data_IF_042687556857
#
_entry.id   IF_042687556857
#
_cell.length_a   1.000
_cell.length_b   1.000
_cell.length_c   1.000
_cell.angle_alpha   90.00
_cell.angle_beta   90.00
_cell.angle_gamma   90.00
#
_symmetry.space_group_name_H-M   'P 1'
#
loop_
_entity.id
_entity.type
_entity.pdbx_description
1 polymer ?
2 polymer ?
3 polymer ?
4 non-polymer ?
5 non-polymer ?
6 non-polymer ?
7 water ?
#
loop_
_entity_poly.entity_id
_entity_poly.type
_entity_poly.pdbx_seq_one_letter_code
_entity_poly.pdbx_strand_id
2 'polydeoxyribonucleotide' '(DA)(DG)(DG)(DA)(DC)(DC)(DOC)' ?
3 'polydeoxyribonucleotide' '(DC)(DT)(DG)(DG)(DG)(DT)(DC)(DC)(DT)' ?
#
# COMPACT_ATOMS: atom_id res chain seq x y z
N UNK A 26 25.17 9.00 -3.89
CA UNK A 26 25.73 8.38 -2.70
C UNK A 26 24.78 7.34 -2.12
N UNK A 27 25.00 6.96 -0.85
CA UNK A 27 24.18 5.93 -0.20
C UNK A 27 23.10 6.52 0.71
N UNK A 28 21.87 6.14 0.43
CA UNK A 28 20.75 6.67 1.14
C UNK A 28 20.44 5.84 2.38
N UNK A 29 19.55 6.35 3.22
CA UNK A 29 18.96 5.61 4.32
C UNK A 29 17.45 5.74 4.15
N UNK A 30 16.81 4.68 3.69
CA UNK A 30 15.38 4.65 3.48
C UNK A 30 14.74 3.82 4.60
N UNK A 31 13.56 4.26 5.07
CA UNK A 31 12.76 3.44 5.99
C UNK A 31 11.42 3.13 5.36
N UNK A 32 10.97 1.90 5.53
CA UNK A 32 9.64 1.54 5.07
C UNK A 32 8.75 1.16 6.24
N UNK A 33 7.73 1.99 6.50
CA UNK A 33 6.83 1.75 7.60
C UNK A 33 5.58 1.04 7.11
N UNK A 34 5.14 0.05 7.86
CA UNK A 34 4.05 -0.81 7.42
C UNK A 34 3.21 -1.20 8.66
N UNK A 35 1.94 -0.80 8.74
CA UNK A 35 1.19 -0.98 9.99
C UNK A 35 0.72 -2.41 10.19
N UNK A 36 0.65 -2.86 11.44
CA UNK A 36 0.17 -4.21 11.71
C UNK A 36 -1.35 -4.33 11.41
N UNK A 37 -1.77 -5.48 10.86
CA UNK A 37 -3.18 -5.81 10.57
C UNK A 37 -4.06 -4.57 10.50
N UNK A 38 -3.79 -3.72 9.52
CA UNK A 38 -4.35 -2.36 9.48
C UNK A 38 -5.83 -2.20 9.81
N UNK A 39 -6.72 -2.69 8.95
CA UNK A 39 -8.15 -2.50 9.16
C UNK A 39 -8.59 -3.07 10.50
N UNK A 40 -8.17 -4.30 10.78
CA UNK A 40 -8.37 -4.95 12.08
C UNK A 40 -7.95 -4.02 13.18
N UNK A 41 -6.80 -3.38 13.00
CA UNK A 41 -6.27 -2.49 14.02
C UNK A 41 -7.16 -1.29 14.29
N UNK A 42 -7.66 -0.66 13.24
CA UNK A 42 -8.51 0.52 13.41
C UNK A 42 -9.82 0.12 14.12
N UNK A 43 -10.29 -1.09 13.81
CA UNK A 43 -11.49 -1.60 14.45
C UNK A 43 -11.31 -1.73 15.94
N UNK A 44 -10.15 -2.25 16.36
CA UNK A 44 -9.87 -2.48 17.78
C UNK A 44 -9.67 -1.20 18.58
N UNK A 45 -9.21 -0.16 17.91
CA UNK A 45 -9.01 1.14 18.57
C UNK A 45 -10.37 1.80 18.79
N UNK A 46 -11.37 1.34 18.04
CA UNK A 46 -12.73 1.85 18.22
C UNK A 46 -13.46 1.07 19.32
N UNK A 47 -13.53 -0.25 19.16
CA UNK A 47 -14.15 -1.11 20.17
C UNK A 47 -13.14 -2.10 20.77
N UNK A 48 -12.43 -1.69 21.83
CA UNK A 48 -11.36 -2.49 22.45
C UNK A 48 -11.79 -3.86 22.97
N UNK A 49 -13.11 -4.07 23.09
CA UNK A 49 -13.63 -5.36 23.55
C UNK A 49 -13.35 -6.47 22.52
N UNK A 50 -12.82 -6.05 21.37
CA UNK A 50 -12.44 -6.99 20.32
C UNK A 50 -10.99 -7.46 20.52
N UNK A 51 -10.19 -6.65 21.24
CA UNK A 51 -8.75 -6.91 21.42
C UNK A 51 -8.43 -8.35 21.87
N UNK A 52 -9.16 -8.83 22.87
CA UNK A 52 -8.93 -10.17 23.40
C UNK A 52 -9.85 -11.20 22.75
N UNK A 53 -9.90 -11.21 21.42
CA UNK A 53 -10.81 -12.08 20.68
C UNK A 53 -10.57 -12.01 19.17
N UNK A 54 -10.56 -13.16 18.48
CA UNK A 54 -10.31 -13.20 17.02
C UNK A 54 -11.23 -12.25 16.24
N UNK A 55 -10.62 -11.33 15.49
CA UNK A 55 -11.35 -10.28 14.75
C UNK A 55 -10.99 -10.27 13.27
N UNK A 56 -12.01 -10.29 12.42
CA UNK A 56 -11.81 -10.23 10.98
C UNK A 56 -12.56 -9.05 10.36
N UNK A 57 -11.93 -8.34 9.44
CA UNK A 57 -12.63 -7.24 8.78
C UNK A 57 -13.23 -7.74 7.46
N UNK A 58 -14.53 -7.53 7.33
CA UNK A 58 -15.31 -8.16 6.28
C UNK A 58 -15.76 -7.19 5.20
N UNK A 59 -15.66 -7.67 3.95
CA UNK A 59 -16.06 -6.92 2.79
C UNK A 59 -16.75 -7.88 1.86
N UNK A 60 -18.04 -7.64 1.63
CA UNK A 60 -18.88 -8.58 0.89
C UNK A 60 -18.67 -9.99 1.42
N UNK A 61 -18.15 -10.88 0.58
CA UNK A 61 -17.91 -12.26 1.00
C UNK A 61 -16.43 -12.50 1.25
N UNK A 62 -15.73 -11.46 1.67
CA UNK A 62 -14.30 -11.60 1.93
C UNK A 62 -13.96 -11.25 3.36
N UNK A 63 -12.85 -11.82 3.83
CA UNK A 63 -12.19 -11.36 5.03
C UNK A 63 -10.83 -10.82 4.59
N UNK A 64 -10.76 -9.51 4.34
CA UNK A 64 -9.58 -8.87 3.77
C UNK A 64 -8.37 -8.87 4.71
N UNK A 65 -8.64 -8.72 5.99
CA UNK A 65 -7.60 -8.79 7.00
C UNK A 65 -8.21 -9.26 8.33
N UNK A 66 -7.37 -9.55 9.29
CA UNK A 66 -7.80 -9.96 10.61
C UNK A 66 -6.69 -9.65 11.58
N UNK A 67 -7.03 -9.46 12.85
CA UNK A 67 -6.01 -9.28 13.87
C UNK A 67 -5.20 -10.57 13.98
N UNK A 68 -4.17 -10.57 14.81
CA UNK A 68 -3.31 -11.75 14.83
C UNK A 68 -3.88 -12.88 15.65
N UNK A 69 -4.84 -12.54 16.52
CA UNK A 69 -5.54 -13.53 17.30
C UNK A 69 -6.25 -14.53 16.39
N UNK A 70 -6.86 -14.05 15.32
CA UNK A 70 -7.53 -14.94 14.38
C UNK A 70 -6.55 -15.53 13.39
N UNK A 71 -5.35 -14.97 13.34
CA UNK A 71 -4.41 -15.37 12.31
C UNK A 71 -3.75 -16.67 12.70
N UNK A 72 -3.57 -16.85 14.00
CA UNK A 72 -3.01 -18.09 14.55
C UNK A 72 -4.06 -19.21 14.46
N UNK A 73 -5.34 -18.85 14.56
CA UNK A 73 -6.44 -19.81 14.43
C UNK A 73 -6.76 -20.15 12.97
N UNK A 74 -5.81 -19.93 12.06
CA UNK A 74 -5.96 -20.34 10.68
C UNK A 74 -6.58 -19.37 9.67
N UNK A 75 -7.17 -18.28 10.16
CA UNK A 75 -7.74 -17.26 9.27
C UNK A 75 -6.60 -16.57 8.53
N UNK A 76 -6.78 -16.31 7.23
CA UNK A 76 -5.74 -15.65 6.44
C UNK A 76 -6.29 -14.47 5.62
N UNK A 77 -5.40 -13.53 5.28
CA UNK A 77 -5.77 -12.36 4.49
C UNK A 77 -6.42 -12.76 3.16
N UNK A 78 -7.52 -12.09 2.80
CA UNK A 78 -8.28 -12.39 1.59
C UNK A 78 -8.79 -13.84 1.57
N UNK A 79 -9.48 -14.24 2.63
CA UNK A 79 -10.05 -15.57 2.68
C UNK A 79 -11.58 -15.51 2.70
N UNK A 80 -12.20 -16.38 1.90
CA UNK A 80 -13.67 -16.52 1.82
C UNK A 80 -14.32 -16.61 3.21
N UNK A 81 -15.42 -15.89 3.42
CA UNK A 81 -16.07 -15.90 4.74
C UNK A 81 -16.59 -17.29 5.12
N UNK A 82 -16.85 -18.14 4.13
CA UNK A 82 -17.28 -19.51 4.42
C UNK A 82 -16.13 -20.42 4.84
N UNK A 83 -14.96 -20.22 4.24
CA UNK A 83 -13.74 -20.92 4.69
C UNK A 83 -13.34 -20.41 6.08
N UNK A 84 -13.53 -19.12 6.31
CA UNK A 84 -13.11 -18.49 7.56
C UNK A 84 -14.04 -18.83 8.71
N UNK A 85 -15.27 -19.25 8.39
CA UNK A 85 -16.18 -19.73 9.42
C UNK A 85 -15.93 -21.22 9.73
N UNK A 86 -15.53 -21.99 8.73
CA UNK A 86 -15.17 -23.40 8.92
C UNK A 86 -13.66 -23.58 9.12
N UNK A 87 -13.04 -22.61 9.80
CA UNK A 87 -11.66 -22.72 10.23
C UNK A 87 -11.57 -21.93 11.53
N UNK A 88 -12.61 -21.15 11.79
CA UNK A 88 -12.78 -20.44 13.04
C UNK A 88 -14.24 -20.02 13.18
N UNK A 89 -15.09 -20.93 13.70
CA UNK A 89 -16.52 -20.67 13.83
C UNK A 89 -16.90 -19.76 15.01
N UNK A 90 -15.92 -19.32 15.80
CA UNK A 90 -16.16 -18.38 16.90
C UNK A 90 -15.58 -16.99 16.59
N UNK A 91 -15.34 -16.78 15.31
CA UNK A 91 -14.77 -15.53 14.80
C UNK A 91 -15.79 -14.39 14.78
N UNK A 92 -15.36 -13.22 15.26
CA UNK A 92 -16.19 -12.00 15.27
C UNK A 92 -15.96 -11.12 14.03
N UNK A 93 -17.03 -10.79 13.32
CA UNK A 93 -16.90 -10.04 12.08
C UNK A 93 -17.34 -8.59 12.25
N UNK A 94 -16.53 -7.69 11.68
CA UNK A 94 -16.92 -6.28 11.55
C UNK A 94 -16.98 -5.94 10.07
N UNK A 95 -17.97 -5.14 9.69
CA UNK A 95 -18.06 -4.67 8.32
C UNK A 95 -17.18 -3.43 8.09
N UNK A 96 -16.26 -3.55 7.14
CA UNK A 96 -15.39 -2.44 6.79
C UNK A 96 -15.40 -2.23 5.29
N UNK A 97 -16.57 -1.94 4.74
CA UNK A 97 -16.72 -1.68 3.31
C UNK A 97 -16.67 -0.17 3.08
N UNK A 98 -16.99 0.56 4.14
CA UNK A 98 -16.82 1.99 4.14
C UNK A 98 -15.37 2.24 4.50
N UNK A 99 -14.57 2.62 3.53
CA UNK A 99 -13.18 2.92 3.83
C UNK A 99 -12.96 4.27 4.53
N UNK A 100 -14.02 4.97 4.93
CA UNK A 100 -13.85 6.31 5.47
C UNK A 100 -12.95 6.39 6.71
N UNK A 101 -13.21 5.55 7.72
CA UNK A 101 -12.43 5.64 8.95
C UNK A 101 -10.95 5.25 8.77
N UNK A 102 -10.67 4.31 7.87
CA UNK A 102 -9.33 3.83 7.63
C UNK A 102 -8.54 4.86 6.87
N UNK A 103 -9.17 5.44 5.85
CA UNK A 103 -8.50 6.44 5.05
C UNK A 103 -8.10 7.64 5.91
N UNK A 104 -8.94 8.03 6.86
CA UNK A 104 -8.57 9.15 7.71
C UNK A 104 -7.36 8.80 8.57
N UNK A 105 -7.30 7.55 9.01
CA UNK A 105 -6.17 7.08 9.80
C UNK A 105 -4.89 6.97 8.96
N UNK A 106 -5.03 6.50 7.73
CA UNK A 106 -3.92 6.43 6.80
C UNK A 106 -3.17 7.74 6.75
N UNK A 107 -3.92 8.82 6.52
CA UNK A 107 -3.36 10.17 6.39
C UNK A 107 -2.89 10.77 7.70
N UNK A 108 -3.49 10.34 8.80
CA UNK A 108 -2.96 10.73 10.08
C UNK A 108 -1.56 10.12 10.25
N UNK A 109 -1.32 8.97 9.62
CA UNK A 109 -0.05 8.32 9.77
C UNK A 109 1.01 8.98 8.88
N UNK A 110 0.67 9.21 7.61
CA UNK A 110 1.59 9.94 6.74
C UNK A 110 1.98 11.29 7.36
N UNK A 111 1.03 11.99 7.97
CA UNK A 111 1.32 13.33 8.45
C UNK A 111 2.20 13.35 9.68
N UNK A 112 2.05 12.33 10.51
CA UNK A 112 2.95 12.13 11.62
C UNK A 112 4.35 11.83 11.05
N UNK A 113 4.45 10.95 10.04
CA UNK A 113 5.75 10.70 9.42
C UNK A 113 6.28 11.94 8.72
N UNK A 114 5.37 12.71 8.13
CA UNK A 114 5.75 13.87 7.35
C UNK A 114 6.46 14.86 8.25
N UNK A 115 6.31 14.69 9.55
CA UNK A 115 6.84 15.65 10.52
C UNK A 115 8.33 15.44 10.79
N UNK A 116 8.72 14.17 10.88
CA UNK A 116 10.13 13.80 10.92
C UNK A 116 10.82 14.32 9.66
N UNK A 117 10.40 13.86 8.48
CA UNK A 117 10.95 14.39 7.24
C UNK A 117 9.83 14.56 6.24
N UNK A 118 9.83 15.70 5.52
CA UNK A 118 8.72 16.13 4.65
C UNK A 118 8.44 15.22 3.44
N UNK A 119 9.44 14.47 2.97
CA UNK A 119 9.30 13.65 1.76
C UNK A 119 8.85 12.23 2.09
N UNK A 120 7.54 12.02 2.10
CA UNK A 120 6.95 10.74 2.42
C UNK A 120 6.13 10.23 1.25
N UNK A 121 6.42 9.01 0.84
CA UNK A 121 5.67 8.35 -0.21
C UNK A 121 4.72 7.33 0.39
N UNK A 122 3.44 7.50 0.11
CA UNK A 122 2.52 6.48 0.54
C UNK A 122 2.56 5.36 -0.48
N UNK A 123 2.20 4.16 -0.04
CA UNK A 123 1.97 3.04 -0.91
C UNK A 123 0.78 2.35 -0.32
N UNK A 124 -0.40 2.66 -0.85
CA UNK A 124 -1.63 2.16 -0.28
C UNK A 124 -1.93 2.90 1.01
N UNK A 125 -2.86 2.36 1.79
CA UNK A 125 -3.30 3.03 3.01
C UNK A 125 -2.32 2.88 4.19
N UNK A 126 -1.50 1.85 4.18
CA UNK A 126 -0.73 1.50 5.37
C UNK A 126 0.78 1.53 5.23
N UNK A 127 1.26 1.81 4.02
CA UNK A 127 2.71 1.84 3.86
C UNK A 127 3.27 3.24 3.58
N UNK A 128 4.41 3.51 4.17
CA UNK A 128 5.06 4.77 3.97
C UNK A 128 6.57 4.57 3.82
N UNK A 129 7.15 5.22 2.82
CA UNK A 129 8.59 5.31 2.72
C UNK A 129 9.00 6.69 3.15
N UNK A 130 10.09 6.77 3.88
CA UNK A 130 10.65 8.06 4.20
C UNK A 130 12.14 7.98 4.01
N UNK A 131 12.64 8.92 3.23
CA UNK A 131 14.06 9.02 2.99
C UNK A 131 14.62 9.72 4.20
N UNK A 132 15.30 8.95 5.04
CA UNK A 132 15.95 9.41 6.26
C UNK A 132 17.39 9.94 6.09
N UNK A 133 17.85 10.16 4.85
CA UNK A 133 19.27 10.49 4.62
C UNK A 133 19.71 11.82 5.20
N UNK A 134 19.02 12.90 4.84
CA UNK A 134 19.30 14.19 5.46
C UNK A 134 19.22 14.16 7.01
N UNK A 135 18.15 13.60 7.58
CA UNK A 135 18.08 13.45 9.05
C UNK A 135 19.29 12.74 9.65
N UNK A 136 19.72 11.63 9.04
CA UNK A 136 20.85 10.84 9.58
C UNK A 136 22.14 11.67 9.57
N UNK A 137 22.39 12.30 8.43
CA UNK A 137 23.54 13.18 8.24
C UNK A 137 23.57 14.24 9.32
N UNK A 138 22.49 15.01 9.41
CA UNK A 138 22.34 16.07 10.40
C UNK A 138 22.60 15.60 11.83
N UNK A 139 22.19 14.38 12.15
CA UNK A 139 22.40 13.86 13.50
C UNK A 139 23.87 13.57 13.81
N UNK A 140 24.57 12.94 12.87
CA UNK A 140 25.98 12.61 13.07
C UNK A 140 26.80 13.87 13.32
N UNK A 141 26.61 14.88 12.47
CA UNK A 141 27.34 16.14 12.59
C UNK A 141 27.09 16.86 13.91
N UNK A 142 26.12 16.38 14.68
CA UNK A 142 25.81 16.93 16.00
C UNK A 142 26.63 16.22 17.06
N UNK A 143 27.11 15.04 16.71
CA UNK A 143 27.83 14.18 17.65
C UNK A 143 29.30 14.56 17.78
N UNK A 144 29.87 14.23 18.94
CA UNK A 144 31.26 14.52 19.25
C UNK A 144 32.11 13.26 19.15
N UNK A 145 33.24 13.35 18.46
CA UNK A 145 34.14 12.22 18.18
C UNK A 145 34.53 11.39 19.41
N UNK A 146 33.53 10.94 20.16
CA UNK A 146 33.76 10.18 21.40
C UNK A 146 32.50 9.38 21.67
N UNK A 147 31.35 10.04 21.48
CA UNK A 147 30.04 9.40 21.59
C UNK A 147 29.64 8.76 20.25
N UNK A 148 30.64 8.51 19.41
CA UNK A 148 30.45 7.82 18.14
C UNK A 148 30.70 6.32 18.29
N UNK A 149 30.52 5.82 19.50
CA UNK A 149 30.79 4.42 19.83
C UNK A 149 29.74 3.99 20.85
N UNK A 150 29.10 4.99 21.46
CA UNK A 150 27.96 4.76 22.34
C UNK A 150 26.78 4.26 21.51
N UNK A 151 26.79 4.63 20.21
CA UNK A 151 25.76 4.25 19.21
C UNK A 151 25.34 2.78 19.20
N UNK A 152 24.04 2.56 19.25
CA UNK A 152 23.49 1.21 19.28
C UNK A 152 22.43 1.06 18.22
N UNK A 153 21.91 -0.15 18.09
CA UNK A 153 20.84 -0.40 17.14
C UNK A 153 19.50 -0.44 17.87
N UNK A 154 18.45 -0.03 17.17
CA UNK A 154 17.09 -0.19 17.67
C UNK A 154 16.43 -1.32 16.92
N UNK A 155 16.02 -2.34 17.67
CA UNK A 155 15.36 -3.46 17.08
C UNK A 155 16.36 -4.46 16.53
N UNK A 156 15.85 -5.39 15.72
CA UNK A 156 16.62 -6.46 15.09
C UNK A 156 17.66 -5.99 14.07
N UNK A 157 18.65 -6.84 13.83
CA UNK A 157 19.58 -6.59 12.75
C UNK A 157 19.47 -7.77 11.82
N UNK A 158 19.27 -7.54 10.54
CA UNK A 158 19.02 -8.67 9.63
C UNK A 158 20.16 -9.71 9.53
N UNK A 159 19.77 -10.98 9.48
CA UNK A 159 20.68 -12.13 9.46
C UNK A 159 21.55 -12.20 10.69
N UNK A 160 21.22 -11.40 11.70
CA UNK A 160 21.95 -11.43 12.95
C UNK A 160 23.40 -10.94 12.78
N UNK A 161 23.60 -10.10 11.78
CA UNK A 161 24.92 -9.68 11.37
C UNK A 161 25.67 -8.82 12.37
N UNK A 162 26.97 -9.02 12.42
CA UNK A 162 27.83 -8.24 13.30
C UNK A 162 27.93 -6.81 12.84
N UNK A 163 27.94 -5.90 13.80
CA UNK A 163 28.08 -4.48 13.54
C UNK A 163 29.52 -4.08 13.71
N UNK A 164 30.00 -3.34 12.72
CA UNK A 164 31.32 -2.78 12.75
C UNK A 164 31.15 -1.27 12.90
N UNK A 165 31.32 -0.81 14.15
CA UNK A 165 31.14 0.61 14.51
C UNK A 165 32.02 1.58 13.72
N UNK A 166 32.98 1.07 12.96
CA UNK A 166 33.90 1.93 12.23
C UNK A 166 33.47 2.08 10.77
N UNK A 167 32.54 1.21 10.35
CA UNK A 167 31.94 1.28 9.03
C UNK A 167 30.95 2.44 8.99
N UNK A 168 31.29 3.52 8.29
CA UNK A 168 30.44 4.69 8.30
C UNK A 168 28.97 4.36 7.90
N UNK A 169 28.79 3.49 6.89
CA UNK A 169 27.45 3.06 6.45
C UNK A 169 26.72 2.27 7.53
N UNK A 170 27.48 1.47 8.27
CA UNK A 170 26.92 0.82 9.44
C UNK A 170 26.38 1.85 10.44
N UNK A 171 27.16 2.90 10.70
CA UNK A 171 26.80 3.92 11.67
C UNK A 171 25.55 4.65 11.22
N UNK A 172 25.47 4.90 9.91
CA UNK A 172 24.33 5.55 9.34
C UNK A 172 23.04 4.70 9.46
N UNK A 173 23.08 3.43 9.08
CA UNK A 173 21.92 2.58 9.17
C UNK A 173 21.43 2.34 10.59
N UNK A 174 22.33 2.42 11.57
CA UNK A 174 21.93 2.29 12.96
C UNK A 174 21.17 3.51 13.40
N UNK A 175 21.69 4.67 12.99
CA UNK A 175 21.03 5.93 13.31
C UNK A 175 19.64 5.87 12.71
N UNK A 176 19.59 5.51 11.43
CA UNK A 176 18.33 5.32 10.71
C UNK A 176 17.37 4.39 11.43
N UNK A 177 17.90 3.43 12.19
CA UNK A 177 17.04 2.54 12.96
C UNK A 177 16.54 3.21 14.23
N UNK A 178 17.33 4.15 14.77
CA UNK A 178 16.94 4.90 15.96
C UNK A 178 15.79 5.84 15.61
N UNK A 179 15.90 6.49 14.46
CA UNK A 179 14.81 7.31 13.95
C UNK A 179 13.60 6.44 13.75
N UNK A 180 13.76 5.30 13.11
CA UNK A 180 12.62 4.42 12.84
C UNK A 180 11.86 4.09 14.11
N UNK A 181 12.60 3.80 15.17
CA UNK A 181 11.97 3.51 16.44
C UNK A 181 11.19 4.73 16.97
N UNK A 182 11.70 5.94 16.73
CA UNK A 182 11.06 7.17 17.22
C UNK A 182 9.78 7.51 16.48
N UNK A 183 9.79 7.23 15.19
CA UNK A 183 8.57 7.25 14.41
C UNK A 183 7.60 6.27 15.08
N UNK A 184 7.96 4.99 15.11
CA UNK A 184 7.08 3.97 15.68
C UNK A 184 6.55 4.34 17.06
N UNK A 185 7.40 4.97 17.88
CA UNK A 185 6.97 5.37 19.21
C UNK A 185 5.93 6.45 19.10
N UNK A 186 6.22 7.46 18.30
CA UNK A 186 5.27 8.56 18.09
C UNK A 186 3.91 8.02 17.66
N UNK A 187 3.89 7.28 16.55
CA UNK A 187 2.68 6.60 16.06
C UNK A 187 1.86 5.95 17.15
N UNK A 188 2.52 5.32 18.10
CA UNK A 188 1.77 4.68 19.18
C UNK A 188 1.26 5.70 20.18
N UNK A 189 2.15 6.58 20.64
CA UNK A 189 1.82 7.62 21.61
C UNK A 189 0.68 8.52 21.12
N UNK A 190 0.76 8.98 19.89
CA UNK A 190 -0.20 9.94 19.38
C UNK A 190 -1.32 9.35 18.55
N UNK A 191 -1.15 8.15 18.02
CA UNK A 191 -2.26 7.60 17.25
C UNK A 191 -2.77 6.28 17.79
N UNK A 192 -2.04 5.70 18.74
CA UNK A 192 -2.40 4.39 19.27
C UNK A 192 -2.14 3.23 18.32
N UNK A 193 -1.32 3.44 17.31
CA UNK A 193 -1.04 2.41 16.30
C UNK A 193 0.34 1.73 16.41
N UNK A 194 0.35 0.43 16.09
CA UNK A 194 1.61 -0.34 16.03
C UNK A 194 1.85 -0.89 14.61
N UNK A 195 3.11 -0.89 14.19
CA UNK A 195 3.48 -1.42 12.89
C UNK A 195 4.94 -1.81 12.83
N UNK A 196 5.37 -2.31 11.68
CA UNK A 196 6.78 -2.67 11.47
C UNK A 196 7.53 -1.63 10.65
N UNK A 197 8.84 -1.63 10.81
CA UNK A 197 9.70 -0.78 10.00
C UNK A 197 10.86 -1.62 9.50
N UNK A 198 11.30 -1.37 8.27
CA UNK A 198 12.61 -1.80 7.82
C UNK A 198 13.52 -0.63 7.49
N UNK A 199 14.73 -0.60 8.03
CA UNK A 199 15.71 0.37 7.55
C UNK A 199 16.72 -0.32 6.61
N UNK A 200 16.93 0.27 5.45
CA UNK A 200 17.86 -0.26 4.45
C UNK A 200 18.40 0.89 3.58
N UNK A 201 18.89 0.60 2.38
CA UNK A 201 19.54 1.65 1.61
C UNK A 201 18.85 1.97 0.27
N UNK A 202 17.74 1.32 0.01
CA UNK A 202 16.85 1.72 -1.06
C UNK A 202 15.45 1.17 -0.76
N UNK A 203 14.44 1.56 -1.53
CA UNK A 203 13.08 1.21 -1.15
C UNK A 203 12.81 -0.28 -1.28
N UNK A 204 13.34 -0.92 -2.32
CA UNK A 204 13.11 -2.34 -2.49
C UNK A 204 13.61 -3.15 -1.28
N UNK A 205 14.83 -2.86 -0.84
CA UNK A 205 15.38 -3.53 0.33
C UNK A 205 14.73 -3.12 1.68
N UNK A 206 14.43 -1.84 1.87
CA UNK A 206 13.76 -1.44 3.10
C UNK A 206 12.40 -2.16 3.25
N UNK A 207 11.74 -2.44 2.13
CA UNK A 207 10.42 -3.06 2.21
C UNK A 207 10.47 -4.59 2.43
N UNK A 208 11.51 -5.22 1.89
CA UNK A 208 11.71 -6.66 2.05
C UNK A 208 12.19 -7.02 3.45
N UNK A 209 12.92 -6.09 4.10
CA UNK A 209 13.40 -6.31 5.46
C UNK A 209 12.42 -5.86 6.55
N UNK A 210 11.42 -5.06 6.19
CA UNK A 210 10.45 -4.54 7.16
C UNK A 210 9.60 -5.66 7.67
N UNK A 211 9.42 -6.67 6.84
CA UNK A 211 8.54 -7.77 7.16
C UNK A 211 9.22 -8.96 7.82
N UNK A 212 10.49 -8.83 8.17
CA UNK A 212 11.19 -9.99 8.69
C UNK A 212 10.69 -10.35 10.07
N UNK A 213 10.43 -9.35 10.91
CA UNK A 213 9.81 -9.60 12.22
C UNK A 213 8.47 -8.90 12.37
N UNK A 214 7.39 -9.67 12.28
CA UNK A 214 6.02 -9.17 12.47
C UNK A 214 5.40 -9.86 13.68
N UNK A 215 4.52 -9.16 14.39
CA UNK A 215 4.18 -7.76 14.11
C UNK A 215 4.91 -6.86 15.09
N UNK A 216 4.92 -5.57 14.80
CA UNK A 216 5.37 -4.60 15.75
C UNK A 216 6.84 -4.76 16.16
N UNK A 217 7.69 -4.98 15.17
CA UNK A 217 9.14 -4.99 15.36
C UNK A 217 9.75 -4.24 14.20
N UNK A 218 11.02 -3.88 14.32
CA UNK A 218 11.76 -3.34 13.19
C UNK A 218 13.06 -4.11 12.98
N UNK A 219 13.52 -4.12 11.74
CA UNK A 219 14.71 -4.85 11.32
C UNK A 219 15.54 -3.92 10.47
N UNK A 220 16.83 -3.81 10.75
CA UNK A 220 17.71 -2.99 9.92
C UNK A 220 18.63 -3.90 9.10
N UNK A 221 18.89 -3.51 7.85
CA UNK A 221 19.66 -4.34 6.94
C UNK A 221 21.00 -3.77 6.67
N UNK A 222 22.04 -4.46 7.12
CA UNK A 222 23.42 -4.09 6.78
C UNK A 222 23.80 -4.62 5.39
N UNK A 223 24.69 -3.90 4.69
CA UNK A 223 25.07 -4.24 3.29
C UNK A 223 25.56 -5.71 3.07
N UNK A 224 26.48 -6.17 3.92
CA UNK A 224 26.94 -7.57 3.87
C UNK A 224 25.79 -8.61 3.84
N UNK A 225 24.65 -8.28 4.45
CA UNK A 225 23.55 -9.23 4.51
C UNK A 225 22.53 -9.06 3.39
N UNK A 226 22.85 -8.19 2.43
CA UNK A 226 21.94 -7.94 1.31
C UNK A 226 21.70 -9.14 0.36
N UNK A 227 22.77 -9.77 -0.14
CA UNK A 227 22.59 -11.01 -0.89
C UNK A 227 21.80 -12.05 -0.08
N UNK A 228 22.08 -12.18 1.22
CA UNK A 228 21.34 -13.13 2.04
C UNK A 228 19.85 -12.95 1.90
N UNK A 229 19.40 -11.70 2.07
CA UNK A 229 17.99 -11.36 1.98
C UNK A 229 17.41 -11.64 0.59
N UNK A 230 18.08 -11.15 -0.45
CA UNK A 230 17.60 -11.35 -1.80
C UNK A 230 17.46 -12.84 -2.16
N UNK A 231 18.40 -13.67 -1.73
CA UNK A 231 18.32 -15.08 -2.06
C UNK A 231 17.47 -15.86 -1.09
N UNK A 232 16.95 -15.18 -0.07
CA UNK A 232 16.02 -15.84 0.84
C UNK A 232 14.60 -16.02 0.28
N UNK A 233 14.27 -15.30 -0.80
CA UNK A 233 12.94 -15.37 -1.40
C UNK A 233 12.80 -16.60 -2.27
N UNK A 234 11.62 -17.21 -2.21
CA UNK A 234 11.38 -18.50 -2.84
C UNK A 234 10.64 -18.44 -4.18
N UNK A 235 9.88 -17.38 -4.40
CA UNK A 235 9.23 -17.20 -5.69
C UNK A 235 9.53 -15.78 -6.18
N UNK A 236 9.75 -15.61 -7.47
CA UNK A 236 10.02 -14.28 -8.00
C UNK A 236 8.85 -13.31 -7.80
N UNK A 237 7.65 -13.85 -7.66
CA UNK A 237 6.50 -12.97 -7.45
C UNK A 237 6.55 -12.32 -6.08
N UNK A 238 7.54 -12.68 -5.26
CA UNK A 238 7.71 -12.09 -3.93
C UNK A 238 8.49 -10.78 -4.01
N UNK A 239 9.01 -10.48 -5.21
CA UNK A 239 9.73 -9.25 -5.45
C UNK A 239 8.78 -8.09 -5.73
N UNK A 240 8.76 -7.09 -4.85
CA UNK A 240 7.91 -5.93 -5.13
C UNK A 240 8.31 -5.27 -6.47
N UNK A 241 7.46 -5.42 -7.48
CA UNK A 241 7.73 -4.90 -8.80
C UNK A 241 7.27 -5.90 -9.85
N UNK A 242 7.39 -7.18 -9.48
CA UNK A 242 6.95 -8.27 -10.31
C UNK A 242 5.59 -8.73 -9.78
N UNK A 243 4.59 -8.68 -10.64
CA UNK A 243 3.23 -8.96 -10.22
C UNK A 243 2.69 -10.19 -10.89
N UNK A 244 1.36 -10.28 -11.04
CA UNK A 244 0.77 -11.49 -11.61
C UNK A 244 1.27 -11.82 -13.02
N UNK A 245 1.11 -10.90 -13.96
CA UNK A 245 1.45 -11.20 -15.35
C UNK A 245 2.94 -11.42 -15.59
N UNK A 246 3.76 -10.47 -15.14
CA UNK A 246 5.20 -10.56 -15.36
C UNK A 246 5.77 -11.87 -14.85
N UNK A 247 5.16 -12.39 -13.79
CA UNK A 247 5.53 -13.70 -13.26
C UNK A 247 5.26 -14.82 -14.26
N UNK A 248 4.02 -14.92 -14.73
CA UNK A 248 3.63 -16.04 -15.58
C UNK A 248 4.39 -16.01 -16.89
N UNK A 249 4.80 -14.82 -17.31
CA UNK A 249 5.64 -14.71 -18.49
C UNK A 249 7.06 -15.16 -18.15
N UNK A 250 7.47 -14.97 -16.90
CA UNK A 250 8.78 -15.44 -16.46
C UNK A 250 8.82 -16.96 -16.25
N UNK A 251 7.80 -17.49 -15.59
CA UNK A 251 7.69 -18.94 -15.34
C UNK A 251 7.73 -19.68 -16.66
N UNK A 252 6.95 -19.19 -17.62
CA UNK A 252 7.01 -19.69 -18.99
C UNK A 252 8.28 -19.20 -19.68
N UNK A 253 9.42 -19.49 -19.08
CA UNK A 253 10.71 -19.13 -19.66
C UNK A 253 11.83 -19.87 -18.92
N UNK A 254 11.44 -20.63 -17.89
CA UNK A 254 12.38 -21.43 -17.11
C UNK A 254 13.03 -20.67 -15.97
N UNK A 255 12.51 -19.46 -15.72
CA UNK A 255 12.96 -18.60 -14.63
C UNK A 255 12.03 -18.77 -13.44
N UNK A 256 12.49 -19.42 -12.38
CA UNK A 256 11.65 -19.66 -11.22
C UNK A 256 12.24 -19.08 -9.93
N UNK A 257 13.56 -18.91 -9.92
CA UNK A 257 14.20 -18.35 -8.73
C UNK A 257 14.73 -16.93 -8.98
N UNK A 258 15.13 -16.26 -7.90
CA UNK A 258 15.70 -14.94 -8.03
C UNK A 258 17.04 -15.06 -8.78
N UNK A 259 17.73 -16.19 -8.61
CA UNK A 259 18.99 -16.41 -9.30
C UNK A 259 18.76 -16.82 -10.76
N UNK A 260 17.73 -17.63 -11.01
CA UNK A 260 17.34 -17.96 -12.38
C UNK A 260 17.17 -16.67 -13.20
N UNK A 261 16.53 -15.65 -12.60
CA UNK A 261 16.38 -14.33 -13.23
C UNK A 261 17.64 -13.46 -13.10
N UNK A 262 18.35 -13.58 -11.99
CA UNK A 262 19.60 -12.85 -11.81
C UNK A 262 20.60 -13.18 -12.92
N UNK A 263 20.65 -14.45 -13.29
CA UNK A 263 21.72 -14.94 -14.16
C UNK A 263 21.25 -15.12 -15.61
N UNK A 264 19.95 -14.94 -15.82
CA UNK A 264 19.38 -15.02 -17.15
C UNK A 264 19.98 -13.97 -18.07
N UNK A 265 19.82 -14.15 -19.38
CA UNK A 265 20.37 -13.22 -20.35
C UNK A 265 19.49 -12.00 -20.61
N UNK A 266 20.09 -10.81 -20.49
CA UNK A 266 19.40 -9.54 -20.69
C UNK A 266 18.67 -9.49 -22.04
N UNK A 267 19.41 -9.55 -23.14
CA UNK A 267 18.85 -9.45 -24.50
C UNK A 267 17.55 -10.20 -24.64
N UNK A 268 17.58 -11.50 -24.35
CA UNK A 268 16.41 -12.35 -24.52
C UNK A 268 15.24 -11.77 -23.74
N UNK A 269 15.57 -11.24 -22.56
CA UNK A 269 14.60 -10.67 -21.62
C UNK A 269 14.19 -9.24 -22.01
N UNK A 270 15.17 -8.40 -22.40
CA UNK A 270 14.87 -7.08 -22.93
C UNK A 270 13.85 -7.26 -24.03
N UNK A 271 14.19 -8.11 -24.99
CA UNK A 271 13.33 -8.47 -26.12
C UNK A 271 11.90 -8.87 -25.69
N UNK A 272 11.81 -9.74 -24.71
CA UNK A 272 10.53 -10.35 -24.34
C UNK A 272 9.61 -9.41 -23.57
N UNK A 273 10.21 -8.44 -22.89
CA UNK A 273 9.48 -7.64 -21.92
C UNK A 273 9.69 -6.16 -22.17
N UNK A 274 10.38 -5.83 -23.24
CA UNK A 274 10.66 -4.43 -23.53
C UNK A 274 11.73 -3.93 -22.60
N UNK A 275 12.75 -3.33 -23.18
CA UNK A 275 13.94 -2.86 -22.48
C UNK A 275 13.65 -2.18 -21.13
N UNK A 276 12.48 -1.56 -21.02
CA UNK A 276 12.06 -0.91 -19.79
C UNK A 276 11.99 -1.86 -18.61
N UNK A 277 11.03 -2.78 -18.66
CA UNK A 277 10.77 -3.65 -17.50
C UNK A 277 11.87 -4.70 -17.27
N UNK A 278 12.45 -5.20 -18.36
CA UNK A 278 13.58 -6.11 -18.28
C UNK A 278 14.65 -5.52 -17.38
N UNK A 279 15.32 -4.48 -17.86
CA UNK A 279 16.49 -3.95 -17.14
C UNK A 279 16.18 -3.60 -15.71
N UNK A 280 14.90 -3.40 -15.41
CA UNK A 280 14.50 -2.98 -14.09
C UNK A 280 14.21 -4.14 -13.14
N UNK A 281 13.52 -5.17 -13.61
CA UNK A 281 13.35 -6.34 -12.75
C UNK A 281 14.64 -7.17 -12.61
N UNK A 282 15.56 -7.01 -13.54
CA UNK A 282 16.81 -7.70 -13.37
C UNK A 282 17.58 -6.94 -12.31
N UNK A 283 17.54 -5.62 -12.40
CA UNK A 283 18.32 -4.79 -11.48
C UNK A 283 17.76 -4.93 -10.09
N UNK A 284 16.44 -5.12 -10.03
CA UNK A 284 15.73 -5.46 -8.80
C UNK A 284 16.23 -6.79 -8.25
N UNK A 285 16.49 -7.74 -9.14
CA UNK A 285 16.79 -9.09 -8.72
C UNK A 285 18.12 -9.18 -7.99
N UNK A 286 18.93 -8.13 -8.06
CA UNK A 286 20.21 -8.07 -7.32
C UNK A 286 20.08 -7.16 -6.12
N UNK A 287 18.86 -6.68 -5.88
CA UNK A 287 18.58 -5.75 -4.80
C UNK A 287 18.93 -4.30 -5.09
N UNK A 288 19.12 -3.97 -6.37
CA UNK A 288 19.45 -2.60 -6.78
C UNK A 288 18.20 -1.81 -7.13
N UNK A 289 18.01 -0.72 -6.41
CA UNK A 289 16.84 0.12 -6.61
C UNK A 289 17.26 1.58 -6.56
N UNK A 290 17.16 2.26 -7.69
CA UNK A 290 17.69 3.61 -7.83
C UNK A 290 16.64 4.58 -7.42
N UNK A 291 15.40 4.08 -7.45
CA UNK A 291 14.20 4.91 -7.38
C UNK A 291 14.16 5.74 -6.11
N UNK A 292 13.89 7.03 -6.27
CA UNK A 292 13.85 7.94 -5.12
C UNK A 292 12.52 7.82 -4.39
N UNK A 293 12.45 8.47 -3.23
CA UNK A 293 11.25 8.51 -2.45
C UNK A 293 10.62 9.82 -2.86
N UNK A 294 9.36 9.78 -3.27
CA UNK A 294 8.72 10.98 -3.78
C UNK A 294 7.51 11.41 -2.97
N UNK A 295 7.46 12.69 -2.58
CA UNK A 295 6.31 13.28 -1.91
C UNK A 295 4.99 12.88 -2.59
N UNK A 296 4.18 12.13 -1.87
CA UNK A 296 2.90 11.68 -2.39
C UNK A 296 1.93 12.87 -2.42
N UNK A 297 1.93 13.62 -1.32
CA UNK A 297 1.01 14.72 -1.12
C UNK A 297 -0.45 14.34 -1.07
N UNK A 298 -1.34 15.31 -1.32
CA UNK A 298 -2.77 15.05 -1.52
C UNK A 298 -2.95 14.11 -2.69
N UNK A 299 -4.06 13.35 -2.69
CA UNK A 299 -4.36 12.34 -3.73
C UNK A 299 -4.41 12.92 -5.12
N UNK A 300 -4.24 12.06 -6.12
CA UNK A 300 -4.38 12.43 -7.52
C UNK A 300 -5.75 11.96 -8.02
N UNK A 301 -6.51 11.34 -7.12
CA UNK A 301 -7.84 10.86 -7.45
C UNK A 301 -8.61 10.40 -6.21
N UNK A 302 -9.93 10.49 -6.25
CA UNK A 302 -10.73 9.85 -5.21
C UNK A 302 -12.08 9.32 -5.70
N UNK A 303 -12.28 8.03 -5.47
CA UNK A 303 -13.36 7.26 -6.10
C UNK A 303 -14.21 6.58 -5.03
N UNK A 304 -15.28 5.93 -5.49
CA UNK A 304 -16.10 5.05 -4.67
C UNK A 304 -16.50 3.82 -5.51
N UNK A 305 -16.16 2.63 -5.01
CA UNK A 305 -16.52 1.36 -5.66
C UNK A 305 -17.66 0.68 -4.92
N UNK A 306 -18.29 -0.27 -5.62
CA UNK A 306 -19.25 -1.23 -5.05
C UNK A 306 -19.39 -2.40 -6.03
N UNK A 307 -19.47 -3.61 -5.51
CA UNK A 307 -19.66 -4.80 -6.35
C UNK A 307 -20.83 -5.65 -5.86
N UNK A 308 -21.26 -6.58 -6.70
CA UNK A 308 -22.47 -7.36 -6.42
C UNK A 308 -22.57 -8.65 -7.24
N UNK A 309 -23.77 -9.21 -7.25
CA UNK A 309 -24.06 -10.40 -8.02
C UNK A 309 -24.65 -9.98 -9.37
N UNK A 310 -25.60 -9.06 -9.32
CA UNK A 310 -26.34 -8.63 -10.52
C UNK A 310 -26.88 -7.20 -10.49
N UNK A 311 -26.72 -6.51 -11.60
CA UNK A 311 -27.42 -5.26 -11.87
C UNK A 311 -27.70 -5.17 -13.36
N UNK A 312 -28.96 -5.35 -13.76
CA UNK A 312 -29.34 -5.46 -15.17
C UNK A 312 -30.44 -4.47 -15.61
N UNK A 313 -30.66 -3.42 -14.83
CA UNK A 313 -31.63 -2.39 -15.20
C UNK A 313 -31.00 -0.98 -15.28
N UNK A 314 -31.69 -0.07 -15.96
CA UNK A 314 -31.21 1.30 -16.07
C UNK A 314 -31.58 2.10 -14.82
N UNK A 315 -32.61 1.63 -14.11
CA UNK A 315 -33.04 2.31 -12.89
C UNK A 315 -32.19 1.92 -11.67
N UNK A 316 -31.70 0.68 -11.65
CA UNK A 316 -30.83 0.21 -10.58
C UNK A 316 -29.46 0.89 -10.68
N UNK A 317 -28.96 0.96 -11.91
CA UNK A 317 -27.72 1.69 -12.19
C UNK A 317 -27.79 3.17 -11.77
N UNK A 318 -28.91 3.84 -12.04
CA UNK A 318 -29.02 5.25 -11.67
C UNK A 318 -28.92 5.49 -10.15
N UNK A 319 -29.55 4.63 -9.36
CA UNK A 319 -29.54 4.82 -7.90
C UNK A 319 -28.19 4.47 -7.24
N UNK A 320 -27.53 3.42 -7.72
CA UNK A 320 -26.18 3.07 -7.25
C UNK A 320 -25.19 4.19 -7.55
N UNK A 321 -25.29 4.74 -8.75
CA UNK A 321 -24.44 5.84 -9.20
C UNK A 321 -24.76 7.14 -8.45
N UNK A 322 -25.94 7.20 -7.83
CA UNK A 322 -26.29 8.34 -6.99
C UNK A 322 -25.66 8.27 -5.60
N UNK A 323 -25.64 7.07 -5.00
CA UNK A 323 -25.08 6.89 -3.66
C UNK A 323 -23.56 7.11 -3.69
N UNK A 324 -22.93 6.50 -4.70
CA UNK A 324 -21.50 6.65 -4.96
C UNK A 324 -21.14 8.12 -5.04
N UNK A 325 -21.99 8.88 -5.73
CA UNK A 325 -21.76 10.29 -5.95
C UNK A 325 -22.07 11.17 -4.73
N UNK A 326 -22.90 10.68 -3.83
CA UNK A 326 -23.24 11.43 -2.62
C UNK A 326 -22.10 11.38 -1.59
N UNK A 327 -21.53 10.19 -1.42
CA UNK A 327 -20.38 10.04 -0.54
C UNK A 327 -19.22 10.84 -1.12
N UNK A 328 -18.98 10.63 -2.41
CA UNK A 328 -17.95 11.38 -3.13
C UNK A 328 -18.04 12.87 -2.91
N UNK A 329 -19.25 13.41 -2.90
CA UNK A 329 -19.46 14.85 -2.77
C UNK A 329 -19.03 15.38 -1.41
N UNK A 330 -19.39 14.67 -0.34
CA UNK A 330 -19.01 15.09 1.02
C UNK A 330 -17.49 15.06 1.15
N UNK A 331 -16.88 14.16 0.37
CA UNK A 331 -15.44 14.02 0.25
C UNK A 331 -14.82 15.15 -0.56
N UNK A 332 -15.44 15.44 -1.70
CA UNK A 332 -14.91 16.40 -2.68
C UNK A 332 -14.83 17.83 -2.16
N UNK A 333 -15.45 18.08 -1.01
CA UNK A 333 -15.22 19.32 -0.29
C UNK A 333 -13.75 19.42 0.15
N UNK A 334 -13.47 20.32 1.09
CA UNK A 334 -12.07 20.72 1.43
C UNK A 334 -11.19 21.01 0.20
N UNK A 335 -9.87 21.09 0.42
CA UNK A 335 -8.87 21.76 -0.44
C UNK A 335 -9.32 22.68 -1.61
N UNK A 337 -8.90 21.23 -3.04
CA UNK A 337 -9.15 21.64 -4.43
C UNK A 337 -10.49 21.12 -4.98
N UNK A 338 -10.65 21.20 -6.29
CA UNK A 338 -11.83 20.63 -6.94
C UNK A 338 -11.37 19.92 -8.21
N UNK A 339 -12.11 18.88 -8.61
CA UNK A 339 -11.74 18.05 -9.77
C UNK A 339 -12.28 18.58 -11.08
N UNK A 340 -11.58 18.27 -12.16
CA UNK A 340 -11.98 18.73 -13.49
C UNK A 340 -12.23 17.58 -14.47
N UNK A 341 -12.46 16.38 -13.94
CA UNK A 341 -12.84 15.23 -14.80
C UNK A 341 -13.69 14.22 -14.03
N UNK A 342 -14.52 13.49 -14.75
CA UNK A 342 -15.32 12.44 -14.15
C UNK A 342 -15.08 11.12 -14.87
N UNK A 343 -14.92 10.08 -14.07
CA UNK A 343 -14.61 8.75 -14.57
C UNK A 343 -15.71 7.84 -14.10
N UNK A 344 -16.20 6.99 -15.00
CA UNK A 344 -17.20 5.97 -14.67
C UNK A 344 -16.64 4.62 -15.07
N UNK A 345 -16.70 3.67 -14.13
CA UNK A 345 -16.14 2.35 -14.36
C UNK A 345 -17.19 1.27 -14.18
N UNK A 346 -17.22 0.32 -15.12
CA UNK A 346 -18.10 -0.84 -14.99
C UNK A 346 -17.30 -2.15 -15.12
N UNK A 347 -17.83 -3.23 -14.54
CA UNK A 347 -17.37 -4.58 -14.87
C UNK A 347 -18.57 -5.45 -15.20
N UNK A 348 -18.48 -6.21 -16.28
CA UNK A 348 -19.62 -6.98 -16.76
C UNK A 348 -19.31 -8.47 -16.76
N UNK A 349 -20.26 -9.27 -16.27
CA UNK A 349 -20.26 -10.74 -16.39
C UNK A 349 -21.56 -11.32 -15.87
N UNK A 356 -11.64 -7.67 -18.80
CA UNK A 356 -11.84 -7.18 -17.46
C UNK A 356 -12.89 -6.07 -17.38
N UNK A 357 -12.42 -4.83 -17.29
CA UNK A 357 -13.29 -3.68 -17.07
C UNK A 357 -13.52 -2.83 -18.34
N UNK A 358 -14.13 -1.66 -18.16
CA UNK A 358 -14.34 -0.64 -19.20
C UNK A 358 -14.62 0.70 -18.53
N UNK A 359 -14.27 1.81 -19.20
CA UNK A 359 -14.54 3.14 -18.64
C UNK A 359 -14.78 4.22 -19.68
N UNK A 360 -15.48 5.28 -19.27
CA UNK A 360 -15.79 6.41 -20.14
C UNK A 360 -15.60 7.68 -19.33
N UNK A 361 -14.83 8.62 -19.86
CA UNK A 361 -14.69 9.90 -19.16
C UNK A 361 -14.98 11.13 -20.03
N UNK A 362 -14.84 12.29 -19.40
CA UNK A 362 -15.23 13.58 -19.93
C UNK A 362 -14.98 14.60 -18.82
N UNK A 363 -14.94 15.89 -19.15
CA UNK A 363 -14.71 16.89 -18.10
C UNK A 363 -15.99 17.43 -17.42
N UNK A 364 -15.81 18.01 -16.24
CA UNK A 364 -16.89 18.60 -15.46
C UNK A 364 -17.06 20.08 -15.80
N UNK A 365 -18.20 20.47 -16.40
CA UNK A 365 -18.52 21.87 -16.73
C UNK A 365 -18.16 22.88 -15.63
N UNK A 366 -17.71 24.07 -16.00
CA UNK A 366 -17.08 25.01 -15.06
C UNK A 366 -17.98 25.58 -13.97
N UNK A 367 -19.22 25.92 -14.32
CA UNK A 367 -20.15 26.41 -13.30
C UNK A 367 -20.56 25.27 -12.36
N UNK A 368 -20.33 24.04 -12.82
CA UNK A 368 -20.54 22.83 -12.02
C UNK A 368 -19.44 22.69 -10.97
N UNK A 369 -18.25 23.22 -11.27
CA UNK A 369 -17.14 23.31 -10.32
C UNK A 369 -17.37 24.47 -9.34
N UNK A 370 -18.51 24.45 -8.66
CA UNK A 370 -18.87 25.50 -7.70
C UNK A 370 -19.74 24.92 -6.56
N UNK A 371 -19.10 24.70 -5.41
CA UNK A 371 -19.73 24.01 -4.28
C UNK A 371 -20.25 24.97 -3.22
N UNK A 378 -27.23 22.71 -4.74
CA UNK A 378 -27.43 21.36 -5.25
C UNK A 378 -26.67 21.13 -6.55
N UNK A 379 -25.87 20.07 -6.57
CA UNK A 379 -25.04 19.79 -7.73
C UNK A 379 -25.33 18.39 -8.27
N UNK A 380 -26.10 17.61 -7.51
CA UNK A 380 -26.32 16.21 -7.85
C UNK A 380 -27.06 15.96 -9.16
N UNK A 381 -28.05 16.81 -9.43
CA UNK A 381 -28.92 16.62 -10.59
C UNK A 381 -28.23 16.69 -11.99
N UNK A 382 -27.38 17.70 -12.24
CA UNK A 382 -26.74 17.67 -13.56
C UNK A 382 -25.77 16.51 -13.71
N UNK A 383 -25.06 16.24 -12.62
CA UNK A 383 -24.06 15.18 -12.58
C UNK A 383 -24.62 13.82 -12.98
N UNK A 384 -25.77 13.45 -12.43
CA UNK A 384 -26.36 12.15 -12.71
C UNK A 384 -26.67 11.99 -14.20
N UNK A 385 -27.15 13.08 -14.82
CA UNK A 385 -27.44 13.09 -16.25
C UNK A 385 -26.18 12.79 -17.06
N UNK A 386 -25.07 13.48 -16.73
CA UNK A 386 -23.77 13.25 -17.37
C UNK A 386 -23.32 11.80 -17.27
N UNK A 387 -23.30 11.29 -16.04
CA UNK A 387 -22.81 9.95 -15.77
C UNK A 387 -23.62 8.91 -16.48
N UNK A 388 -24.91 9.17 -16.62
CA UNK A 388 -25.79 8.27 -17.34
C UNK A 388 -25.55 8.33 -18.84
N UNK A 389 -25.27 9.52 -19.35
CA UNK A 389 -24.93 9.67 -20.76
C UNK A 389 -23.66 8.89 -21.04
N UNK A 390 -22.78 8.88 -20.05
CA UNK A 390 -21.52 8.14 -20.16
C UNK A 390 -21.78 6.64 -20.02
N UNK A 391 -22.78 6.32 -19.22
CA UNK A 391 -23.26 4.95 -19.06
C UNK A 391 -23.74 4.39 -20.40
N UNK A 392 -24.79 5.02 -20.95
CA UNK A 392 -25.39 4.61 -22.22
C UNK A 392 -24.35 4.44 -23.33
N UNK A 393 -23.33 5.31 -23.34
CA UNK A 393 -22.26 5.24 -24.32
C UNK A 393 -21.58 3.88 -24.23
N UNK A 394 -21.50 3.37 -23.01
CA UNK A 394 -20.75 2.14 -22.77
C UNK A 394 -21.66 0.92 -22.75
N UNK A 395 -22.79 1.05 -22.06
CA UNK A 395 -23.75 -0.04 -21.96
C UNK A 395 -24.92 0.14 -22.92
N UNK A 396 -25.34 -0.94 -23.55
CA UNK A 396 -26.47 -0.88 -24.46
C UNK A 396 -27.77 -1.33 -23.79
N UNK A 397 -28.72 -0.40 -23.64
CA UNK A 397 -29.96 -0.66 -22.90
C UNK A 397 -30.94 -1.61 -23.60
N UNK A 398 -30.96 -1.59 -24.93
CA UNK A 398 -31.90 -2.41 -25.69
C UNK A 398 -31.42 -3.86 -25.81
N UNK A 399 -30.14 -4.08 -25.53
CA UNK A 399 -29.57 -5.44 -25.42
C UNK A 399 -29.38 -5.79 -23.94
N UNK A 400 -29.29 -7.09 -23.62
CA UNK A 400 -29.19 -7.45 -22.20
C UNK A 400 -27.82 -7.09 -21.60
N UNK A 401 -27.80 -6.66 -20.34
CA UNK A 401 -26.54 -6.31 -19.66
C UNK A 401 -26.48 -6.81 -18.21
N UNK A 402 -25.34 -7.39 -17.82
CA UNK A 402 -25.14 -7.90 -16.46
C UNK A 402 -23.83 -7.41 -15.83
N UNK A 403 -23.94 -6.36 -15.01
CA UNK A 403 -22.77 -5.72 -14.41
C UNK A 403 -22.54 -6.17 -12.96
N UNK A 404 -21.28 -6.53 -12.65
CA UNK A 404 -20.91 -6.95 -11.30
C UNK A 404 -20.02 -5.94 -10.54
N UNK A 405 -19.93 -4.70 -11.05
CA UNK A 405 -19.20 -3.60 -10.37
C UNK A 405 -19.44 -2.20 -10.98
N UNK A 406 -19.70 -1.22 -10.12
CA UNK A 406 -19.75 0.19 -10.52
C UNK A 406 -18.80 1.09 -9.72
N UNK A 407 -18.21 2.08 -10.39
CA UNK A 407 -17.39 3.07 -9.69
C UNK A 407 -17.44 4.48 -10.31
N UNK A 408 -17.36 5.48 -9.43
CA UNK A 408 -17.39 6.88 -9.81
C UNK A 408 -16.09 7.57 -9.36
N UNK A 409 -15.22 7.89 -10.31
CA UNK A 409 -13.94 8.51 -9.98
C UNK A 409 -13.87 9.99 -10.35
N UNK A 410 -13.27 10.80 -9.48
CA UNK A 410 -12.88 12.18 -9.81
C UNK A 410 -11.38 12.34 -9.99
N UNK A 411 -10.88 12.49 -11.22
CA UNK A 411 -9.47 12.84 -11.38
C UNK A 411 -9.22 14.36 -11.48
N UNK A 412 -7.98 14.72 -11.78
CA UNK A 412 -7.65 16.06 -12.26
C UNK A 412 -7.92 17.20 -11.28
N UNK A 413 -7.55 17.01 -10.01
CA UNK A 413 -7.82 18.03 -9.00
C UNK A 413 -6.92 19.27 -9.21
N UNK A 414 -7.47 20.46 -8.93
CA UNK A 414 -6.74 21.72 -9.15
C UNK A 414 -6.55 22.56 -7.89
#
# INVERSE_FOLDING_TARGET
MELADVGAAASSQGVHDQVLPTPNASSRVIVHVDLDCFYAQVEMISNPELKDKPLGVQQKYLVVTCNYEARKLGVKKLMNVRDAKEKCPQLVLVNGEDLTRYREMSYKVTELLEEFSPVVERLGFDENFVDLTEMVEKRLQQLQSDELSAVTVSGHVYNNQSINLLDVLHIRLLVGSQIAAEMREAMYNQLGLTGCAGVASNKLLAKLVSGVFKPNQQTVLLPESCQHLIHSLNHIKEIPGIGYKTAKCLEALGINSVRDLQTFSPKILEKELGISVAQRIQKLSFGEDNSPVILSGPPQSFSEEDSFKKCSSEVEAKNKIEELLASLLNRVCQDGRKPHTVRLIIRRYSSEKHYGRESRQCPIPSHVIQKLGTGNYDVMTPMVDILMKLFRNMVNVKMPFHLTLLSVCFCNLKALNTAK
#
